data_IF_731649369800
#
_entry.id   IF_731649369800
#
_cell.length_a   1.000
_cell.length_b   1.000
_cell.length_c   1.000
_cell.angle_alpha   90.00
_cell.angle_beta   90.00
_cell.angle_gamma   90.00
#
_symmetry.space_group_name_H-M   'P 1'
#
loop_
_entity.id
_entity.type
_entity.pdbx_description
1 polymer ?
#
# COMPACT_ATOMS: atom_id res chain seq x y z
N UNK A 1 -33.47 9.07 21.16
CA UNK A 1 -34.33 7.65 20.70
C UNK A 1 -33.69 7.34 19.48
N UNK A 2 -32.97 6.17 19.31
CA UNK A 2 -32.38 5.06 18.07
C UNK A 2 -33.58 5.60 17.19
N UNK A 3 -32.91 5.93 15.34
CA UNK A 3 -33.81 5.78 14.50
C UNK A 3 -34.12 4.12 14.78
N UNK A 4 -35.51 3.57 14.33
CA UNK A 4 -35.42 1.61 13.77
C UNK A 4 -34.65 1.44 13.09
N UNK A 5 -34.35 -0.08 13.38
CA UNK A 5 -33.69 -1.04 12.49
C UNK A 5 -35.01 -0.90 11.36
N UNK A 6 -33.90 -0.68 10.07
CA UNK A 6 -34.58 -0.87 8.86
C UNK A 6 -33.81 -2.07 8.54
N UNK A 7 -34.56 -3.05 8.54
CA UNK A 7 -34.11 -4.44 7.66
C UNK A 7 -33.97 -4.79 6.26
N UNK A 8 -32.52 -4.43 5.52
CA UNK A 8 -32.96 -4.51 3.95
C UNK A 8 -33.87 -5.83 3.66
N UNK A 9 -34.54 -5.62 2.80
CA UNK A 9 -34.71 -7.10 1.89
C UNK A 9 -33.60 -7.65 1.50
N UNK A 10 -33.36 -9.22 1.60
CA UNK A 10 -31.77 -10.08 1.40
C UNK A 10 -31.66 -9.69 -0.03
N UNK A 11 -30.60 -9.60 -0.52
CA UNK A 11 -30.20 -9.42 -1.90
C UNK A 11 -29.27 -10.46 -1.65
N UNK A 12 -29.62 -11.82 -1.76
CA UNK A 12 -28.91 -12.85 -2.15
C UNK A 12 -27.47 -12.37 -2.32
N UNK A 13 -26.79 -12.10 -3.24
CA UNK A 13 -25.39 -11.81 -4.33
C UNK A 13 -24.35 -10.96 -3.27
N UNK A 14 -25.26 -10.39 -2.35
CA UNK A 14 -24.66 -9.29 -1.57
C UNK A 14 -23.82 -9.37 0.14
N UNK A 15 -24.46 -10.92 0.67
CA UNK A 15 -24.07 -11.28 1.86
C UNK A 15 -25.01 -10.48 2.79
N UNK A 16 -25.06 -10.63 4.24
CA UNK A 16 -25.36 -10.39 5.20
C UNK A 16 -25.03 -8.81 5.59
N UNK A 17 -25.76 -7.87 5.44
CA UNK A 17 -25.41 -6.72 6.25
C UNK A 17 -26.67 -7.01 7.61
N UNK A 18 -25.83 -6.44 8.70
CA UNK A 18 -26.62 -7.07 10.05
C UNK A 18 -27.15 -5.17 10.30
N UNK A 19 -26.12 -4.45 9.91
CA UNK A 19 -26.41 -2.89 10.19
C UNK A 19 -26.83 -2.24 9.24
N UNK A 20 -27.42 -1.58 8.44
CA UNK A 20 -27.31 -0.34 7.10
C UNK A 20 -27.64 0.72 7.57
N UNK A 21 -26.83 2.02 6.95
CA UNK A 21 -27.04 2.95 7.34
C UNK A 21 -26.52 3.43 5.58
N UNK A 22 -27.38 4.49 4.84
CA UNK A 22 -27.39 4.35 3.60
C UNK A 22 -25.55 5.52 3.58
N UNK A 23 -25.37 5.29 2.18
CA UNK A 23 -23.94 5.50 1.87
C UNK A 23 -23.93 7.22 1.94
N UNK A 24 -25.09 7.72 1.28
CA UNK A 24 -25.57 9.59 1.93
C UNK A 24 -25.43 10.20 3.44
N UNK A 25 -25.42 8.84 4.29
CA UNK A 25 -25.84 9.31 5.58
C UNK A 25 -24.48 9.14 6.07
N UNK A 26 -23.58 8.43 5.54
CA UNK A 26 -22.10 7.94 6.20
C UNK A 26 -21.09 9.51 5.65
N UNK A 27 -21.68 10.65 4.71
CA UNK A 27 -20.79 11.09 4.19
C UNK A 27 -20.37 12.50 5.34
N UNK A 28 -19.22 12.91 5.26
CA UNK A 28 -18.89 14.13 6.33
C UNK A 28 -18.28 14.80 4.91
N UNK A 29 -18.31 16.32 5.33
CA UNK A 29 -17.93 17.51 4.77
C UNK A 29 -17.08 18.51 5.62
N UNK A 30 -15.57 18.50 4.67
CA UNK A 30 -15.06 19.04 5.03
C UNK A 30 -14.94 20.49 4.73
N UNK A 31 -14.85 21.74 5.96
CA UNK A 31 -15.14 22.67 6.47
C UNK A 31 -14.24 23.64 6.94
N UNK A 32 -13.09 23.07 7.54
CA UNK A 32 -11.72 24.19 7.45
C UNK A 32 -10.59 23.20 7.89
N UNK A 33 -8.99 23.82 7.45
CA UNK A 33 -8.63 22.82 7.51
C UNK A 33 -6.92 24.06 7.79
N UNK A 34 -5.84 23.45 8.93
CA UNK A 34 -5.03 24.40 9.36
C UNK A 34 -3.97 23.29 9.77
N UNK A 35 -2.83 23.84 9.09
CA UNK A 35 -1.61 23.50 8.93
C UNK A 35 -0.80 23.54 10.37
N UNK A 36 -0.85 22.23 10.89
CA UNK A 36 -0.09 22.09 12.63
C UNK A 36 1.41 21.87 12.13
N UNK A 37 1.47 21.47 11.43
CA UNK A 37 3.33 20.93 11.39
C UNK A 37 3.55 20.94 9.99
N UNK A 38 4.91 21.55 9.39
CA UNK A 38 5.87 20.85 7.87
C UNK A 38 6.37 20.04 8.26
N UNK A 39 6.83 19.05 7.76
CA UNK A 39 7.79 18.01 7.63
C UNK A 39 8.16 17.81 5.64
N UNK A 40 9.68 17.51 6.12
CA UNK A 40 10.11 16.99 4.65
C UNK A 40 9.79 16.13 3.99
N UNK A 41 8.78 15.40 4.91
CA UNK A 41 8.17 13.96 4.18
C UNK A 41 6.71 14.35 3.99
N UNK A 42 6.12 14.74 4.93
CA UNK A 42 4.51 15.27 4.48
C UNK A 42 4.52 16.42 5.58
N UNK A 43 3.21 16.87 5.36
CA UNK A 43 2.31 17.87 5.68
C UNK A 43 1.44 17.30 6.84
N UNK A 44 1.30 17.92 7.84
CA UNK A 44 0.46 17.35 9.30
C UNK A 44 -0.90 18.82 9.60
N UNK A 45 -1.90 18.35 9.40
CA UNK A 45 -3.06 19.28 8.99
C UNK A 45 -4.30 19.01 10.35
N UNK A 46 -4.96 19.79 10.57
CA UNK A 46 -6.11 19.55 11.38
C UNK A 46 -7.03 19.89 10.72
N UNK A 47 -8.05 19.05 10.09
CA UNK A 47 -9.05 19.08 9.61
C UNK A 47 -10.68 18.91 10.30
N UNK A 48 -11.25 20.05 10.07
CA UNK A 48 -12.64 19.70 10.41
C UNK A 48 -13.51 19.14 9.54
N UNK A 49 -14.55 18.84 10.06
CA UNK A 49 -15.43 18.14 9.34
C UNK A 49 -16.68 18.23 9.69
N UNK A 50 -17.93 18.38 9.30
CA UNK A 50 -19.80 17.93 9.54
C UNK A 50 -19.92 16.76 8.91
N UNK A 51 -20.41 15.80 9.41
CA UNK A 51 -21.78 14.92 8.80
C UNK A 51 -22.85 15.46 8.37
N UNK A 52 -23.31 14.77 7.44
CA UNK A 52 -24.58 14.87 6.85
C UNK A 52 -25.96 15.14 8.17
N UNK A 53 -25.58 14.15 9.26
CA UNK A 53 -26.35 14.23 10.49
C UNK A 53 -26.37 15.32 11.16
N UNK A 54 -25.23 16.32 10.87
CA UNK A 54 -24.98 17.25 11.89
C UNK A 54 -23.83 16.66 13.18
N UNK A 55 -23.07 15.89 13.05
CA UNK A 55 -22.14 15.51 13.93
C UNK A 55 -21.04 16.22 13.73
N UNK A 56 -19.81 16.74 14.20
CA UNK A 56 -18.50 17.70 14.13
C UNK A 56 -17.63 16.72 14.84
N UNK A 57 -16.58 17.06 13.85
CA UNK A 57 -15.39 16.23 14.53
C UNK A 57 -13.95 17.08 14.07
N UNK A 58 -12.67 16.98 14.77
CA UNK A 58 -11.47 17.40 14.11
C UNK A 58 -10.32 15.97 13.92
N UNK A 59 -10.22 16.29 12.92
CA UNK A 59 -9.52 14.78 12.18
C UNK A 59 -7.80 15.40 12.04
N UNK A 60 -6.56 14.66 12.23
CA UNK A 60 -5.81 14.41 11.81
C UNK A 60 -5.24 14.23 10.67
N UNK A 61 -4.83 14.93 9.68
CA UNK A 61 -4.79 14.54 7.99
C UNK A 61 -3.03 14.82 7.67
N UNK A 62 -2.07 13.64 7.58
CA UNK A 62 -1.30 13.72 7.23
C UNK A 62 -1.13 13.63 5.17
N UNK A 63 -0.84 14.81 4.87
CA UNK A 63 -0.79 15.34 3.07
C UNK A 63 0.55 14.83 2.42
N UNK A 64 0.71 13.66 2.21
CA UNK A 64 1.86 13.23 1.65
C UNK A 64 1.84 13.14 -0.03
N UNK A 65 2.96 13.58 -0.76
CA UNK A 65 3.10 12.84 -2.25
C UNK A 65 2.65 11.50 -2.52
N UNK A 66 2.05 11.30 -3.94
CA UNK A 66 1.75 10.04 -3.82
C UNK A 66 3.49 9.13 -3.90
N UNK A 67 3.24 7.53 -3.58
CA UNK A 67 3.84 6.59 -3.48
C UNK A 67 3.74 5.74 -4.41
N UNK A 68 5.14 5.11 -4.76
CA UNK A 68 4.82 4.34 -6.00
C UNK A 68 5.64 2.96 -4.91
N UNK A 69 5.42 1.55 -5.95
CA UNK A 69 5.86 0.00 -5.34
C UNK A 69 5.64 -0.45 -6.70
N UNK A 70 7.07 -0.99 -7.19
CA UNK A 70 6.94 -1.76 -7.89
C UNK A 70 7.48 -3.24 -8.12
N UNK A 71 7.03 -4.05 -8.37
CA UNK A 71 7.08 -5.69 -8.43
C UNK A 71 8.16 -5.73 -9.74
N UNK A 72 8.92 -6.34 -9.70
CA UNK A 72 10.43 -6.19 -10.59
C UNK A 72 10.31 -8.39 -10.76
N UNK A 73 9.72 -8.02 -11.90
CA UNK A 73 10.23 -9.49 -12.07
C UNK A 73 10.82 -10.07 -13.22
N UNK A 74 11.68 -10.70 -13.05
CA UNK A 74 13.02 -11.42 -13.95
C UNK A 74 13.23 -12.98 -13.76
N UNK A 75 12.68 -13.81 -14.86
CA UNK A 75 12.66 -14.83 -14.62
C UNK A 75 11.80 -15.82 -13.87
N UNK A 76 11.00 -15.37 -13.69
CA UNK A 76 10.78 -15.86 -12.33
C UNK A 76 10.99 -15.83 -10.94
N UNK A 77 11.96 -14.50 -11.08
CA UNK A 77 12.75 -14.37 -9.84
C UNK A 77 12.14 -12.82 -9.72
N UNK A 78 11.83 -12.42 -8.14
CA UNK A 78 11.37 -10.71 -8.11
C UNK A 78 12.81 -9.94 -7.89
N UNK A 79 13.27 -8.86 -8.19
CA UNK A 79 14.27 -8.73 -7.49
C UNK A 79 13.56 -7.48 -6.59
N UNK A 80 14.26 -7.68 -6.00
CA UNK A 80 14.28 -6.37 -4.40
C UNK A 80 15.32 -5.97 -3.79
N UNK A 81 14.83 -4.94 -2.92
CA UNK A 81 15.01 -4.27 -1.71
C UNK A 81 15.47 -4.75 -0.71
N UNK A 82 17.24 -4.79 0.21
CA UNK A 82 16.77 -4.24 1.59
C UNK A 82 17.68 -3.42 1.96
N UNK A 83 16.71 -2.65 2.92
CA UNK A 83 17.30 -1.32 3.57
C UNK A 83 17.09 -1.28 5.10
N UNK A 84 17.53 -0.53 5.72
CA UNK A 84 16.92 -0.05 7.35
C UNK A 84 16.14 1.19 6.91
N UNK A 85 14.81 0.36 8.15
CA UNK A 85 13.80 1.39 8.00
C UNK A 85 13.89 2.16 9.40
N UNK A 86 14.17 3.42 9.99
CA UNK A 86 14.49 3.80 10.43
C UNK A 86 12.87 4.14 11.63
N UNK A 87 12.12 3.74 11.67
CA UNK A 87 10.71 4.13 12.10
C UNK A 87 10.55 2.55 13.19
N UNK A 88 10.82 1.58 12.46
CA UNK A 88 10.72 -0.01 12.93
C UNK A 88 11.91 0.00 13.69
N UNK A 89 13.12 0.38 13.20
CA UNK A 89 14.66 0.24 13.77
C UNK A 89 15.34 -1.54 13.10
N UNK A 90 14.58 -1.30 12.18
CA UNK A 90 14.49 -3.13 11.41
C UNK A 90 15.23 -2.76 9.97
N UNK A 91 15.82 -3.88 9.66
CA UNK A 91 16.33 -4.12 8.18
C UNK A 91 15.13 -4.96 7.72
N UNK A 92 14.64 -4.38 6.47
CA UNK A 92 13.29 -5.12 5.66
C UNK A 92 13.36 -5.05 4.17
N UNK A 93 12.99 -6.42 3.96
CA UNK A 93 13.33 -6.78 2.56
C UNK A 93 12.04 -6.47 1.58
N UNK A 94 12.40 -5.49 0.53
CA UNK A 94 10.88 -4.89 -0.25
C UNK A 94 10.94 -4.78 -1.56
N UNK A 95 9.85 -4.60 -2.05
CA UNK A 95 9.61 -4.56 -3.70
C UNK A 95 10.46 -2.78 -3.60
N UNK A 96 11.12 -2.27 -4.50
CA UNK A 96 12.12 -1.57 -4.81
C UNK A 96 10.61 -0.20 -5.06
N UNK A 97 10.93 0.86 -5.07
CA UNK A 97 9.75 2.09 -4.84
C UNK A 97 10.32 3.19 -4.05
N UNK A 98 9.77 4.49 -4.34
CA UNK A 98 9.82 5.62 -4.00
C UNK A 98 8.72 6.58 -3.81
N UNK A 99 8.96 7.86 -4.04
CA UNK A 99 7.54 8.96 -3.96
C UNK A 99 7.97 9.66 -5.19
N UNK A 100 6.69 10.08 -5.79
CA UNK A 100 6.37 10.59 -7.20
C UNK A 100 6.71 12.02 -6.71
N UNK A 101 7.72 12.77 -7.93
CA UNK A 101 7.53 14.30 -7.76
C UNK A 101 6.50 14.92 -8.32
N UNK A 102 6.29 16.18 -7.91
CA UNK A 102 4.90 17.19 -8.44
C UNK A 102 4.52 16.79 -9.73
N UNK A 103 3.50 16.34 -10.11
CA UNK A 103 3.01 16.25 -11.66
C UNK A 103 3.78 15.32 -12.25
N UNK A 104 4.94 14.00 -11.48
CA UNK A 104 4.95 13.40 -12.44
C UNK A 104 4.06 12.07 -12.48
N UNK A 105 4.04 11.64 -14.02
CA UNK A 105 3.65 10.37 -13.97
C UNK A 105 3.61 9.06 -13.29
N UNK A 106 2.91 8.24 -12.45
CA UNK A 106 3.25 7.28 -11.39
C UNK A 106 3.92 6.29 -12.76
N UNK A 107 3.39 6.13 -13.48
CA UNK A 107 4.23 4.72 -14.07
C UNK A 107 5.81 5.42 -14.42
N UNK A 108 6.43 6.83 -14.91
CA UNK A 108 7.19 7.05 -15.04
C UNK A 108 8.51 7.21 -13.92
N UNK A 109 7.81 7.37 -12.50
CA UNK A 109 8.44 7.70 -11.27
C UNK A 109 8.84 5.64 -10.92
N UNK A 110 7.85 5.07 -11.25
CA UNK A 110 7.86 3.64 -11.06
C UNK A 110 9.09 3.08 -11.78
N UNK A 111 9.55 3.41 -13.26
CA UNK A 111 10.33 2.65 -14.06
C UNK A 111 11.81 3.76 -13.35
N UNK A 112 11.81 4.76 -13.09
CA UNK A 112 12.94 5.67 -12.80
C UNK A 112 13.31 5.22 -11.37
N UNK A 113 12.16 5.31 -10.04
CA UNK A 113 13.04 4.32 -9.09
C UNK A 113 13.70 3.02 -9.28
N UNK A 114 12.99 2.20 -9.93
CA UNK A 114 12.99 0.47 -10.15
C UNK A 114 14.79 0.97 -10.76
N UNK A 115 14.97 1.51 -11.54
CA UNK A 115 16.86 1.78 -12.61
C UNK A 115 17.37 2.26 -11.41
N UNK A 116 17.26 3.38 -10.34
CA UNK A 116 17.84 3.98 -9.32
C UNK A 116 18.12 3.20 -8.24
N UNK A 117 17.18 2.49 -7.97
CA UNK A 117 17.60 1.74 -7.13
C UNK A 117 18.41 0.24 -7.06
N UNK A 118 17.83 -0.27 -8.50
CA UNK A 118 18.71 -1.51 -8.57
C UNK A 118 19.14 -1.78 -9.83
N UNK A 119 19.04 -0.75 -10.56
CA UNK A 119 20.19 -0.99 -11.97
C UNK A 119 19.42 -1.74 -13.15
N UNK A 120 18.18 -1.85 -12.63
CA UNK A 120 17.11 -2.46 -14.49
C UNK A 120 16.31 -1.56 -14.60
N UNK A 121 16.06 -1.58 -15.82
CA UNK A 121 15.24 -1.11 -16.51
C UNK A 121 13.91 -1.50 -17.08
N UNK A 122 12.61 -1.48 -16.84
CA UNK A 122 11.77 -2.40 -17.04
C UNK A 122 11.50 -2.28 -19.37
N UNK A 123 11.38 -2.72 -19.43
CA UNK A 123 11.02 -3.23 -20.98
C UNK A 123 9.32 -2.88 -20.79
N UNK A 124 8.37 -3.23 -20.19
CA UNK A 124 7.11 -2.85 -19.57
C UNK A 124 6.92 -2.85 -17.79
N UNK A 125 5.48 -2.05 -18.18
CA UNK A 125 5.18 -1.39 -16.74
C UNK A 125 3.37 -1.62 -17.02
N UNK A 126 3.13 -2.48 -16.13
CA UNK A 126 1.48 -3.02 -16.01
C UNK A 126 1.31 -1.95 -14.98
N UNK A 127 0.09 -1.15 -14.95
CA UNK A 127 0.07 -0.48 -13.47
C UNK A 127 -1.12 -1.74 -12.83
N UNK A 128 -0.69 -2.34 -11.68
CA UNK A 128 -2.02 -3.46 -11.00
C UNK A 128 -2.86 -2.65 -10.51
N UNK A 129 -3.01 -1.84 -9.38
CA UNK A 129 -3.65 -1.07 -8.66
C UNK A 129 -3.27 -0.01 -7.74
N UNK A 130 -4.53 0.72 -7.23
CA UNK A 130 -3.66 2.21 -6.55
C UNK A 130 -4.75 2.07 -5.50
N UNK A 131 -3.79 2.31 -3.99
CA UNK A 131 -4.31 1.81 -2.91
C UNK A 131 -4.46 3.22 -2.04
N UNK A 132 -4.75 3.89 -0.80
CA UNK A 132 -4.85 4.56 0.23
C UNK A 132 -3.69 3.52 1.19
N UNK A 133 -2.82 4.05 1.51
CA UNK A 133 -1.71 3.51 2.98
C UNK A 133 -2.11 3.16 3.98
N UNK A 134 -3.44 4.46 4.38
CA UNK A 134 -4.16 3.96 5.88
C UNK A 134 -5.34 5.61 5.27
N UNK A 135 -6.46 5.15 4.90
CA UNK A 135 -7.50 5.96 4.73
C UNK A 135 -7.86 6.70 6.16
N UNK A 136 -7.77 6.29 6.99
CA UNK A 136 -8.14 7.06 7.94
C UNK A 136 -6.58 8.12 8.72
N UNK A 137 -5.60 8.22 7.91
CA UNK A 137 -4.37 9.15 8.59
C UNK A 137 -4.10 9.98 6.93
N UNK A 138 -4.07 9.36 6.02
CA UNK A 138 -2.57 9.75 4.89
C UNK A 138 -3.69 10.07 3.49
N UNK A 139 -3.44 11.42 3.19
CA UNK A 139 -4.22 11.73 1.89
C UNK A 139 -4.04 11.23 0.50
N UNK A 140 -2.67 10.78 1.02
CA UNK A 140 -2.25 10.42 -0.55
C UNK A 140 -2.86 8.79 -1.12
N UNK A 141 -2.21 8.70 -2.02
CA UNK A 141 -2.24 7.12 -2.82
C UNK A 141 -0.86 6.59 -2.63
N UNK A 142 -1.21 4.94 -3.09
CA UNK A 142 0.01 4.39 -3.73
C UNK A 142 -0.31 3.29 -4.57
N UNK A 143 0.76 3.83 -5.63
CA UNK A 143 0.33 2.83 -7.14
C UNK A 143 0.92 1.91 -7.13
N UNK A 144 0.87 0.61 -7.60
CA UNK A 144 1.57 -0.61 -7.33
C UNK A 144 1.44 -1.34 -9.27
N UNK A 145 2.69 -1.30 -9.44
CA UNK A 145 3.46 -1.68 -10.81
C UNK A 145 3.68 -2.96 -10.92
N UNK A 146 3.71 -3.70 -11.87
CA UNK A 146 4.65 -4.65 -12.35
C UNK A 146 5.20 -4.01 -13.73
N UNK A 147 6.81 -4.71 -13.43
CA UNK A 147 7.94 -4.39 -14.03
C UNK A 147 8.42 -5.15 -15.03
N UNK A 148 7.99 -5.34 -16.19
CA UNK A 148 8.80 -7.02 -16.90
C UNK A 148 10.09 -6.86 -18.02
N UNK A 149 10.64 -7.62 -18.73
CA UNK A 149 11.25 -7.70 -20.09
C UNK A 149 12.08 -7.06 -18.73
N UNK A 150 12.81 -7.06 -17.91
CA UNK A 150 13.96 -6.52 -17.15
C UNK A 150 15.70 -6.53 -18.06
N UNK A 151 16.22 -5.14 -18.33
CA UNK A 151 17.46 -5.39 -18.87
C UNK A 151 18.31 -4.21 -17.96
N UNK A 152 19.45 -5.24 -17.24
CA UNK A 152 20.05 -5.02 -15.71
C UNK A 152 20.95 -3.75 -16.87
N UNK A 153 21.20 -2.47 -16.72
CA UNK A 153 22.17 -1.51 -16.92
C UNK A 153 22.84 -1.13 -16.34
N UNK A 154 23.46 -1.93 -15.39
CA UNK A 154 24.58 -2.02 -14.35
C UNK A 154 24.86 -0.81 -13.86
N UNK A 155 23.96 0.62 -13.67
CA UNK A 155 23.94 1.76 -13.41
C UNK A 155 23.81 1.99 -11.99
N UNK A 156 23.33 2.18 -10.43
CA UNK A 156 22.37 3.01 -9.72
C UNK A 156 22.97 3.75 -9.28
N UNK A 157 21.78 4.74 -8.95
CA UNK A 157 21.85 6.49 -8.73
C UNK A 157 21.05 6.59 -7.41
N UNK A 158 21.78 6.56 -6.43
CA UNK A 158 21.17 6.20 -4.93
C UNK A 158 21.22 7.49 -4.55
N UNK A 159 20.07 7.72 -3.58
CA UNK A 159 20.20 9.24 -2.96
C UNK A 159 21.11 9.19 -1.90
N UNK A 160 21.46 10.21 -1.31
CA UNK A 160 22.66 10.30 -0.53
C UNK A 160 22.41 9.61 0.53
N UNK A 161 21.49 9.68 1.22
CA UNK A 161 20.82 9.16 2.40
C UNK A 161 20.46 7.29 2.25
N UNK A 162 20.32 6.77 1.13
CA UNK A 162 19.81 5.96 0.57
C UNK A 162 21.44 4.92 0.86
N UNK A 163 21.09 3.75 1.34
CA UNK A 163 21.57 2.77 2.09
C UNK A 163 21.09 0.91 1.32
N UNK A 164 21.44 0.64 0.23
CA UNK A 164 20.40 -0.60 -0.33
C UNK A 164 21.10 -1.10 -0.96
N UNK A 165 21.06 -2.73 -0.66
CA UNK A 165 21.42 -3.95 -1.06
C UNK A 165 19.76 -4.50 -2.02
N UNK A 166 20.84 -4.99 -3.33
CA UNK A 166 19.81 -5.34 -4.48
C UNK A 166 19.69 -7.04 -4.26
N UNK A 167 18.64 -7.56 -3.92
CA UNK A 167 19.16 -9.33 -3.97
C UNK A 167 17.36 -9.54 -5.39
N UNK A 168 18.09 -10.95 -5.61
CA UNK A 168 17.03 -11.68 -6.19
C UNK A 168 16.35 -13.07 -5.86
N UNK A 169 15.13 -13.01 -5.64
CA UNK A 169 14.43 -14.47 -4.97
C UNK A 169 13.50 -15.13 -5.49
N UNK A 170 13.30 -16.22 -5.67
CA UNK A 170 12.49 -16.90 -6.34
C UNK A 170 10.93 -16.66 -5.83
N UNK A 171 10.26 -16.44 -6.60
CA UNK A 171 8.52 -15.59 -6.62
C UNK A 171 8.09 -16.32 -5.19
N UNK A 172 7.79 -18.01 -5.37
CA UNK A 172 6.88 -18.44 -4.40
C UNK A 172 7.85 -18.42 -3.07
N UNK A 173 9.37 -18.45 -3.03
CA UNK A 173 9.95 -18.06 -1.76
C UNK A 173 9.54 -16.47 -1.12
N UNK A 174 9.24 -15.29 -1.50
CA UNK A 174 8.72 -14.10 -1.17
C UNK A 174 7.29 -14.64 -0.75
N UNK A 175 6.53 -15.08 -1.49
CA UNK A 175 5.14 -15.36 -1.39
C UNK A 175 5.13 -15.96 -0.16
N UNK A 176 5.87 -17.14 0.08
CA UNK A 176 6.02 -17.98 1.56
C UNK A 176 6.47 -17.45 2.75
N UNK A 177 7.65 -16.28 2.46
CA UNK A 177 7.91 -15.86 3.73
C UNK A 177 7.41 -14.56 3.91
N UNK A 178 6.49 -14.04 3.48
CA UNK A 178 5.53 -12.91 3.78
C UNK A 178 4.79 -12.96 5.00
N UNK A 179 5.31 -11.68 5.55
CA UNK A 179 4.63 -11.50 6.84
C UNK A 179 5.82 -11.52 8.25
N UNK A 180 6.80 -12.06 7.72
CA UNK A 180 8.04 -12.43 8.97
C UNK A 180 8.80 -11.19 8.53
N UNK A 181 9.45 -11.59 9.68
CA UNK A 181 10.30 -10.19 10.37
C UNK A 181 10.78 -9.17 9.47
N UNK A 182 11.64 -10.60 8.26
CA UNK A 182 11.83 -9.83 7.03
C UNK A 182 11.09 -9.18 5.74
N UNK A 183 10.37 -9.67 6.01
CA UNK A 183 9.07 -9.29 5.06
C UNK A 183 8.16 -8.44 5.52
N UNK A 184 7.90 -7.53 6.54
CA UNK A 184 7.11 -6.96 7.21
C UNK A 184 6.45 -5.71 6.66
N UNK A 185 7.14 -4.99 5.59
CA UNK A 185 5.94 -3.96 4.96
C UNK A 185 4.87 -4.05 4.44
N UNK A 186 4.07 -3.59 5.13
CA UNK A 186 2.30 -3.78 4.47
C UNK A 186 2.06 -3.72 3.08
N UNK A 187 2.67 -2.40 2.29
CA UNK A 187 2.55 -2.21 0.75
C UNK A 187 2.97 -3.65 0.32
N UNK A 188 4.51 -4.50 0.53
CA UNK A 188 4.56 -5.61 -0.26
C UNK A 188 3.00 -6.66 -0.15
N UNK A 189 2.41 -7.03 0.89
CA UNK A 189 1.25 -7.62 1.27
C UNK A 189 0.44 -7.57 0.12
N UNK A 190 0.28 -5.69 -0.02
CA UNK A 190 -0.80 -5.32 -0.86
C UNK A 190 -0.24 -5.89 -2.19
N UNK A 191 0.82 -5.60 -2.70
CA UNK A 191 1.55 -5.66 -3.97
C UNK A 191 1.54 -7.39 -4.72
N UNK A 192 1.75 -8.21 -3.37
CA UNK A 192 2.09 -9.92 -3.57
C UNK A 192 0.34 -9.98 -3.75
N UNK A 193 0.00 -9.54 -3.08
CA UNK A 193 -1.85 -9.85 -3.45
C UNK A 193 -2.17 -9.17 -4.97
N UNK A 194 -1.84 -7.88 -5.20
CA UNK A 194 -2.71 -7.59 -6.42
C UNK A 194 -1.64 -8.55 -7.53
N UNK A 195 -0.44 -8.79 -7.16
CA UNK A 195 0.36 -9.48 -8.24
C UNK A 195 -0.17 -11.07 -8.21
N UNK A 196 -0.60 -11.95 -7.12
CA UNK A 196 -1.74 -12.97 -7.19
C UNK A 196 -2.45 -13.03 -8.07
N UNK A 197 -3.11 -11.86 -7.86
CA UNK A 197 -4.65 -11.55 -8.94
C UNK A 197 -4.42 -11.83 -10.19
N UNK A 198 -3.23 -10.97 -10.49
CA UNK A 198 -3.54 -10.79 -11.83
C UNK A 198 -2.47 -12.27 -12.59
N UNK A 199 -1.88 -12.84 -11.85
CA UNK A 199 -1.33 -14.42 -12.46
C UNK A 199 -1.96 -15.67 -12.07
N UNK A 200 -3.33 -15.00 -11.46
CA UNK A 200 -4.52 -16.02 -11.59
C UNK A 200 -4.07 -17.42 -10.32
N UNK A 201 -3.28 -16.59 -9.38
CA UNK A 201 -2.89 -17.59 -8.53
C UNK A 201 -4.72 -17.89 -7.41
N UNK A 202 -4.51 -18.80 -7.71
CA UNK A 202 -6.04 -19.40 -6.47
C UNK A 202 -5.41 -20.12 -5.29
N UNK A 203 -6.00 -18.90 -4.29
CA UNK A 203 -5.59 -19.18 -2.58
C UNK A 203 -5.91 -20.78 -2.21
N UNK A 204 -6.54 -21.80 -3.14
CA UNK A 204 -6.98 -22.94 -2.04
C UNK A 204 -6.05 -23.70 -1.34
N UNK A 205 -5.38 -23.18 -0.77
CA UNK A 205 -4.13 -23.57 0.30
C UNK A 205 -3.81 -22.96 1.44
N UNK A 206 -5.11 -22.40 1.73
CA UNK A 206 -4.08 -21.46 2.97
C UNK A 206 -4.70 -22.03 4.42
N UNK A 207 -4.34 -23.32 4.89
CA UNK A 207 -4.85 -23.96 6.35
C UNK A 207 -3.79 -23.58 7.16
N UNK A 208 -4.72 -22.30 7.82
CA UNK A 208 -3.97 -22.12 9.28
C UNK A 208 -4.95 -21.72 10.03
N UNK A 209 -5.99 -22.73 10.45
CA UNK A 209 -6.71 -22.02 11.65
C UNK A 209 -6.18 -22.39 12.87
N UNK A 210 -5.67 -21.26 13.89
CA UNK A 210 -5.62 -21.55 15.36
C UNK A 210 -6.91 -21.12 15.74
N UNK A 211 -7.18 -22.34 16.72
CA UNK A 211 -8.22 -22.18 17.60
C UNK A 211 -7.94 -20.81 18.69
N UNK A 212 -8.97 -20.09 18.51
CA UNK A 212 -9.00 -19.38 19.51
C UNK A 212 -8.86 -19.14 21.10
N UNK A 213 -9.50 -20.96 21.29
CA UNK A 213 -9.27 -21.46 22.53
C UNK A 213 -7.91 -21.72 22.64
N UNK A 214 -6.75 -21.73 21.70
CA UNK A 214 -5.61 -22.12 21.99
C UNK A 214 -4.94 -20.78 22.41
N UNK A 215 -5.26 -19.53 22.34
CA UNK A 215 -4.30 -18.35 22.80
C UNK A 215 -4.86 -18.12 24.24
N UNK A 216 -5.77 -18.68 25.07
CA UNK A 216 -5.80 -17.78 26.23
C UNK A 216 -5.58 -19.07 27.23
N UNK A 217 -4.20 -19.40 27.40
CA UNK A 217 -3.43 -20.01 28.24
C UNK A 217 -2.09 -19.57 28.01
#
# INVERSE_FOLDING_TARGET
MCPADRQLPVNSEIGWIMYYTPDEELIWNKTDRELICHTPVYDIYRQREVAVNGMEGDYIVADAPEWIVTIAENEGRFVLVRQWRHSSLSLTTEFPGGVSEPGEDPAVTAARELEEETGYRPGTMTHLGTVSPNPALFSNRVHIYLAEELTQTGVRHLDRDENISVIELPVGEVIKNFASVDYSHAFMGTALALYMRYRGYHTDTIQTTTDIKDIEK
#
